data_IF_796733927448
#
_entry.id   IF_796733927448
#
_cell.length_a   1.000
_cell.length_b   1.000
_cell.length_c   1.000
_cell.angle_alpha   90.00
_cell.angle_beta   90.00
_cell.angle_gamma   90.00
#
_symmetry.space_group_name_H-M   'P 1'
#
loop_
_entity.id
_entity.type
_entity.pdbx_description
1 polymer ?
#
# COMPACT_ATOMS: atom_id res chain seq x y z
N UNK A 1 -3.54 -15.24 12.41
CA UNK A 1 -2.87 -16.75 11.58
C UNK A 1 -3.34 -17.53 12.50
N UNK A 2 -3.43 -18.48 12.28
CA UNK A 2 -4.07 -19.83 13.11
C UNK A 2 -3.17 -21.17 12.66
N UNK A 3 -2.71 -21.06 11.69
CA UNK A 3 -2.36 -22.39 10.77
C UNK A 3 -0.68 -22.09 10.34
N UNK A 4 0.32 -22.87 10.35
CA UNK A 4 1.71 -22.34 10.16
C UNK A 4 1.48 -21.77 8.30
N UNK A 5 0.75 -22.88 7.31
CA UNK A 5 0.77 -22.36 6.18
C UNK A 5 -0.10 -21.12 5.97
N UNK A 6 -1.19 -20.46 7.06
CA UNK A 6 -1.75 -19.43 6.60
C UNK A 6 -0.29 -18.26 6.51
N UNK A 7 0.56 -18.75 7.43
CA UNK A 7 1.60 -17.47 7.79
C UNK A 7 2.63 -17.60 6.15
N UNK A 8 3.00 -18.50 5.60
CA UNK A 8 3.39 -18.17 4.46
C UNK A 8 2.86 -17.78 3.50
N UNK A 9 1.47 -17.65 3.12
CA UNK A 9 0.69 -16.50 2.30
C UNK A 9 0.38 -15.13 2.94
N UNK A 10 0.19 -14.86 4.10
CA UNK A 10 -0.21 -14.10 4.83
C UNK A 10 1.56 -12.98 4.76
N UNK A 11 2.58 -13.55 5.41
CA UNK A 11 3.77 -13.27 5.26
C UNK A 11 4.13 -12.59 3.37
N UNK A 12 3.83 -13.63 2.83
CA UNK A 12 4.97 -13.58 1.06
C UNK A 12 5.44 -12.09 1.07
N UNK A 13 4.06 -11.46 1.06
CA UNK A 13 4.79 -9.92 0.82
C UNK A 13 5.62 -9.31 1.24
N UNK A 14 6.19 -9.49 2.47
CA UNK A 14 7.42 -9.06 3.18
C UNK A 14 8.99 -9.69 3.01
N UNK A 15 8.87 -10.86 2.24
CA UNK A 15 10.06 -11.77 1.73
C UNK A 15 10.05 -11.59 0.08
N UNK A 16 8.99 -11.15 -0.23
CA UNK A 16 9.13 -11.16 -2.19
C UNK A 16 8.10 -10.03 -2.72
N UNK A 17 8.74 -9.95 -3.82
CA UNK A 17 7.79 -8.88 -4.32
C UNK A 17 6.70 -9.80 -6.44
N UNK A 18 7.23 -11.28 -5.73
CA UNK A 18 6.15 -12.30 -6.27
C UNK A 18 5.07 -12.37 -5.49
N UNK A 19 4.37 -11.46 -5.73
CA UNK A 19 2.98 -11.63 -5.02
C UNK A 19 1.21 -11.14 -5.71
N UNK A 20 0.42 -11.66 -5.73
CA UNK A 20 -0.81 -11.45 -6.34
C UNK A 20 -1.29 -10.20 -5.59
N UNK A 21 -2.79 -9.30 -6.47
CA UNK A 21 -3.16 -8.39 -5.58
C UNK A 21 -4.47 -8.79 -5.60
N UNK A 22 -4.98 -9.22 -4.37
CA UNK A 22 -6.64 -10.05 -4.38
C UNK A 22 -7.49 -8.91 -5.34
N UNK A 23 -8.18 -9.82 -6.14
CA UNK A 23 -9.47 -8.98 -6.90
C UNK A 23 -10.39 -8.72 -5.83
N UNK A 24 -11.03 -9.46 -5.28
CA UNK A 24 -11.96 -8.50 -3.91
C UNK A 24 -11.71 -7.80 -3.11
N UNK A 25 -10.53 -7.58 -2.84
CA UNK A 25 -9.69 -6.55 -2.16
C UNK A 25 -9.34 -5.30 -2.71
N UNK A 26 -9.04 -5.23 -4.11
CA UNK A 26 -8.84 -4.64 -4.80
C UNK A 26 -10.66 -3.77 -5.22
N UNK A 27 -11.63 -4.84 -5.91
CA UNK A 27 -12.69 -4.27 -5.58
C UNK A 27 -13.58 -3.56 -4.37
N UNK A 28 -12.67 -3.90 -3.05
CA UNK A 28 -13.79 -3.57 -2.34
C UNK A 28 -13.10 -2.11 -1.87
N UNK A 29 -11.77 -1.63 -1.99
CA UNK A 29 -11.26 -1.00 -1.20
C UNK A 29 -10.55 0.14 -2.72
N UNK A 30 -10.71 -0.12 -3.68
CA UNK A 30 -10.70 0.75 -4.88
C UNK A 30 -11.73 1.32 -5.77
N UNK A 31 -12.86 1.31 -5.24
CA UNK A 31 -14.24 2.18 -5.97
C UNK A 31 -14.36 2.61 -6.03
N UNK A 32 -13.45 3.62 -5.71
CA UNK A 32 -13.71 5.88 -5.68
C UNK A 32 -12.50 5.68 -6.89
N UNK A 33 -12.98 6.08 -8.28
CA UNK A 33 -12.64 5.96 -9.76
C UNK A 33 -11.00 7.30 -9.49
N UNK A 34 -10.56 7.86 -7.83
CA UNK A 34 -9.88 9.00 -7.52
C UNK A 34 -8.44 8.16 -6.99
N UNK A 35 -8.82 6.74 -6.67
CA UNK A 35 -7.96 5.79 -5.96
C UNK A 35 -6.46 5.70 -6.66
N UNK A 36 -6.83 5.43 -7.78
CA UNK A 36 -5.40 5.07 -8.88
C UNK A 36 -4.34 6.50 -8.87
N UNK A 37 -5.63 7.11 -9.39
CA UNK A 37 -4.62 9.09 -9.19
C UNK A 37 -4.22 9.65 -7.52
N UNK A 38 -4.90 8.76 -6.68
CA UNK A 38 -4.27 9.36 -4.90
C UNK A 38 -2.95 8.22 -4.96
N UNK A 39 -2.60 7.04 -4.82
CA UNK A 39 -1.88 5.81 -5.18
C UNK A 39 -0.64 6.94 -5.76
N UNK A 40 -0.65 7.28 -7.38
CA UNK A 40 0.17 7.77 -7.71
C UNK A 40 0.59 9.00 -7.06
N UNK A 41 -0.06 9.91 -6.73
CA UNK A 41 0.22 11.10 -5.62
C UNK A 41 1.10 10.73 -4.48
N UNK A 42 0.35 9.90 -3.52
CA UNK A 42 1.52 9.19 -2.59
C UNK A 42 2.32 8.17 -3.08
N UNK A 43 2.58 7.77 -3.99
CA UNK A 43 4.03 7.84 -4.56
C UNK A 43 5.22 8.05 -4.52
N UNK A 44 4.65 9.28 -5.20
CA UNK A 44 5.49 10.88 -5.24
C UNK A 44 5.68 11.41 -3.52
N UNK A 45 5.21 11.51 -3.14
CA UNK A 45 4.93 12.08 -1.63
C UNK A 45 6.01 11.35 -0.72
N UNK A 46 5.71 10.45 -1.19
CA UNK A 46 6.66 9.00 -0.11
C UNK A 46 7.99 8.79 -0.60
N UNK A 47 8.10 9.16 -1.78
CA UNK A 47 9.40 8.78 -2.55
C UNK A 47 10.46 10.32 -1.83
N UNK A 48 9.76 11.56 -1.80
CA UNK A 48 10.65 12.72 -1.42
C UNK A 48 10.51 12.84 0.28
N UNK A 49 10.34 11.77 0.88
CA UNK A 49 10.31 11.76 2.64
C UNK A 49 11.90 11.61 2.86
N UNK A 50 12.68 12.15 3.51
CA UNK A 50 13.71 12.37 3.73
C UNK A 50 13.87 11.54 5.25
N UNK A 51 12.97 11.33 6.13
CA UNK A 51 12.92 10.22 6.93
C UNK A 51 11.82 9.36 6.92
N UNK A 52 12.35 7.81 6.87
CA UNK A 52 11.44 7.01 6.72
C UNK A 52 11.10 6.17 8.45
N UNK A 53 10.29 6.69 8.81
CA UNK A 53 9.57 6.13 9.78
C UNK A 53 8.03 5.95 10.11
N UNK A 54 7.75 5.37 10.63
CA UNK A 54 6.12 5.61 10.78
C UNK A 54 5.70 7.02 11.10
N UNK A 55 5.70 8.04 11.84
CA UNK A 55 4.99 9.41 11.89
C UNK A 55 5.24 10.06 10.38
N UNK A 56 6.14 9.61 10.07
CA UNK A 56 6.59 10.77 8.49
C UNK A 56 5.58 9.98 6.90
N UNK A 57 5.52 8.49 7.13
CA UNK A 57 4.61 7.74 6.34
C UNK A 57 3.25 8.11 6.40
N UNK A 58 2.81 8.26 8.26
CA UNK A 58 1.62 8.88 8.27
C UNK A 58 1.20 9.87 8.20
N UNK A 59 1.69 11.12 8.04
CA UNK A 59 1.82 12.31 7.92
C UNK A 59 1.81 12.55 6.29
N UNK A 60 2.56 12.04 5.73
CA UNK A 60 2.48 11.80 4.13
C UNK A 60 1.35 10.97 3.29
N UNK A 61 0.43 10.49 3.93
CA UNK A 61 -0.64 9.56 3.32
C UNK A 61 -1.93 10.26 3.79
N UNK A 62 -1.59 10.87 5.27
CA UNK A 62 -2.97 11.56 5.48
C UNK A 62 -3.30 13.07 4.75
N UNK A 63 -1.95 13.72 4.74
CA UNK A 63 -1.39 14.92 3.90
C UNK A 63 -2.16 14.51 2.40
N UNK A 64 -1.83 13.78 1.63
CA UNK A 64 -2.38 13.17 0.51
C UNK A 64 -4.06 12.94 0.60
N UNK A 65 -4.58 12.50 1.65
CA UNK A 65 -5.79 12.40 1.83
C UNK A 65 -6.57 13.53 1.77
N UNK A 66 -6.28 14.32 2.62
CA UNK A 66 -6.67 15.91 3.23
C UNK A 66 -6.62 17.13 1.78
N UNK A 67 -5.30 16.73 1.25
CA UNK A 67 -5.16 17.74 0.02
C UNK A 67 -6.58 17.25 -1.31
N UNK A 68 -6.48 16.21 -0.99
CA UNK A 68 -7.47 15.68 -2.42
C UNK A 68 -9.02 15.44 -1.62
N UNK A 69 -9.65 15.79 -0.25
CA UNK A 69 -10.93 16.13 0.47
C UNK A 69 -11.70 15.01 0.34
N UNK A 70 -10.81 13.54 0.92
CA UNK A 70 -10.82 12.56 1.17
C UNK A 70 -10.87 11.70 2.30
N UNK A 71 -11.50 10.62 2.87
CA UNK A 71 -11.38 10.53 4.12
C UNK A 71 -9.95 9.32 4.34
N UNK A 72 -9.26 9.69 5.03
CA UNK A 72 -7.74 8.54 5.40
C UNK A 72 -7.94 7.35 5.14
N UNK A 73 -8.60 7.09 5.75
CA UNK A 73 -9.60 5.41 6.18
C UNK A 73 -9.29 4.62 4.17
N UNK A 74 -9.44 6.09 3.23
CA UNK A 74 -9.63 5.30 1.98
C UNK A 74 -8.41 5.31 1.40
N UNK A 75 -7.47 6.09 1.60
CA UNK A 75 -6.20 5.84 0.88
C UNK A 75 -5.21 4.82 1.74
N UNK A 76 -5.61 4.89 2.81
CA UNK A 76 -4.66 3.50 3.89
C UNK A 76 -5.27 2.43 3.32
N UNK A 77 -6.55 2.07 3.17
CA UNK A 77 -6.89 0.86 2.99
C UNK A 77 -6.25 0.69 1.13
N UNK A 78 -5.98 1.26 0.52
CA UNK A 78 -6.20 1.50 -0.92
C UNK A 78 -4.83 1.06 -1.11
N UNK A 79 -3.51 1.46 -0.03
CA UNK A 79 -2.07 1.96 -0.44
C UNK A 79 -1.67 0.06 0.14
N UNK A 80 -2.65 -0.13 1.57
CA UNK A 80 -2.61 -1.74 1.84
C UNK A 80 -2.55 -3.08 0.47
N UNK A 81 -4.10 -2.58 -0.07
CA UNK A 81 -3.82 -3.59 -0.99
C UNK A 81 -2.53 -3.45 -1.94
N UNK A 82 -2.33 -1.96 -2.57
CA UNK A 82 -1.18 -2.31 -3.38
C UNK A 82 0.18 -2.58 -2.94
N UNK A 83 0.37 -2.12 -1.83
CA UNK A 83 1.93 -2.86 -1.75
C UNK A 83 2.03 -4.19 -0.92
N UNK A 84 0.75 -5.09 -0.38
CA UNK A 84 0.93 -6.43 0.28
C UNK A 84 -0.43 -7.29 -0.58
N UNK A 85 -0.86 -6.75 -1.19
CA UNK A 85 -1.80 -7.60 -2.17
C UNK A 85 -3.12 -8.06 -1.41
N UNK A 86 -3.45 -7.51 -0.31
CA UNK A 86 -4.17 -8.30 1.09
C UNK A 86 -5.19 -7.11 1.25
N UNK A 87 -6.39 -7.68 1.74
CA UNK A 87 -7.32 -6.77 2.47
C UNK A 87 -7.10 -6.29 3.79
N UNK A 88 -6.26 -7.27 4.28
CA UNK A 88 -5.90 -7.79 5.84
C UNK A 88 -4.09 -7.70 6.00
N UNK A 89 -3.57 -6.83 7.04
CA UNK A 89 -2.33 -6.76 7.03
C UNK A 89 -2.04 -6.07 8.58
N UNK A 90 -0.63 -6.08 9.10
CA UNK A 90 -0.45 -5.24 10.13
C UNK A 90 -0.66 -3.46 9.92
N UNK A 91 -0.75 -3.15 11.17
CA UNK A 91 -0.71 -1.93 11.09
C UNK A 91 0.12 -1.14 9.97
N UNK A 92 -0.28 -0.34 8.61
CA UNK A 92 -0.05 0.16 7.59
C UNK A 92 1.22 1.01 7.73
N UNK A 93 1.41 1.51 8.39
CA UNK A 93 2.76 2.76 8.62
C UNK A 93 3.79 1.48 9.09
N UNK A 94 3.26 0.43 10.05
CA UNK A 94 4.67 -0.61 9.98
C UNK A 94 4.72 -1.19 9.57
N UNK A 95 4.02 -1.53 8.60
CA UNK A 95 4.25 -2.48 7.18
C UNK A 95 5.01 -1.76 6.69
N UNK A 96 4.77 -0.28 6.21
CA UNK A 96 5.93 0.42 5.39
C UNK A 96 6.90 0.63 5.66
N UNK A 97 7.51 0.59 7.10
CA UNK A 97 8.97 0.78 7.57
C UNK A 97 9.14 -0.48 7.60
N UNK A 98 8.66 -1.81 7.61
CA UNK A 98 9.10 -3.02 7.67
C UNK A 98 9.79 -3.25 5.62
N UNK A 99 8.78 -2.82 5.48
CA UNK A 99 9.15 -2.90 3.48
C UNK A 99 10.06 -2.37 3.00
N UNK A 100 10.70 -0.82 3.89
CA UNK A 100 11.15 0.58 3.11
C UNK A 100 11.00 0.82 2.08
N UNK A 101 11.19 2.26 2.02
CA UNK A 101 10.44 3.16 1.04
C UNK A 101 10.92 3.17 -0.48
N UNK A 102 11.72 2.53 -0.84
CA UNK A 102 12.14 1.67 -2.28
C UNK A 102 11.06 1.14 -2.88
N UNK A 103 10.66 -0.33 -1.92
CA UNK A 103 9.76 -0.95 -2.26
C UNK A 103 8.51 -0.63 -2.33
N UNK A 104 7.76 0.16 -1.33
CA UNK A 104 6.17 0.93 -0.92
C UNK A 104 6.14 1.75 -2.17
N UNK A 105 7.09 2.68 -2.68
CA UNK A 105 6.91 3.19 -3.74
C UNK A 105 6.54 2.66 -4.83
N UNK A 106 7.90 1.82 -5.16
CA UNK A 106 7.37 1.01 -7.01
C UNK A 106 6.94 0.15 -6.40
N UNK A 107 5.97 -0.22 -5.63
CA UNK A 107 5.03 -1.09 -5.59
C UNK A 107 3.28 -0.71 -5.69
N UNK A 108 3.47 1.11 -5.42
CA UNK A 108 2.73 1.90 -5.47
C UNK A 108 2.50 2.07 -6.94
N UNK A 109 3.56 2.90 -7.43
CA UNK A 109 3.96 2.50 -9.57
C UNK A 109 3.28 1.23 -9.97
N UNK A 110 3.98 0.51 -9.62
CA UNK A 110 3.36 -1.25 -10.17
C UNK A 110 1.42 -1.21 -10.30
N UNK A 111 1.30 -1.03 -9.02
CA UNK A 111 -0.30 -0.94 -8.80
C UNK A 111 -0.72 -0.30 -9.48
N UNK A 112 -0.82 0.96 -9.69
CA UNK A 112 -1.45 2.16 -10.44
C UNK A 112 -1.14 1.44 -11.99
N UNK A 113 -0.17 1.42 -12.68
CA UNK A 113 -0.06 1.22 -14.19
C UNK A 113 -0.17 -0.18 -14.80
N UNK A 114 -1.13 -0.93 -13.81
CA UNK A 114 -1.20 -2.43 -14.46
C UNK A 114 -0.28 -2.88 -15.09
N UNK A 115 1.35 -2.97 -14.63
CA UNK A 115 2.18 -3.86 -14.81
C UNK A 115 1.96 -4.82 -14.20
N UNK A 116 1.58 -6.18 -14.51
CA UNK A 116 1.83 -7.11 -14.03
C UNK A 116 2.93 -7.58 -14.32
N UNK A 117 3.86 -8.63 -13.09
CA UNK A 117 5.08 -8.87 -13.55
C UNK A 117 4.86 -10.12 -14.32
N UNK A 118 5.34 -10.24 -15.45
CA UNK A 118 5.83 -11.28 -16.50
C UNK A 118 6.09 -12.66 -14.99
#
# INVERSE_FOLDING_TARGET
IRLLPDFSTWARAFFSDDFTRDATAKEKFWKDPKVPELLAKLAEALANLKAWNHDACDHATRGVAEAADVKAALLINATRVAIVGQAVAPPLFDTMVALGQQHVVRRLHEAVSGAAKA
#
